data_IF_930570927554
#
_entry.id   IF_930570927554
#
_cell.length_a   1.000
_cell.length_b   1.000
_cell.length_c   1.000
_cell.angle_alpha   90.00
_cell.angle_beta   90.00
_cell.angle_gamma   90.00
#
_symmetry.space_group_name_H-M   'P 1'
#
loop_
_entity.id
_entity.type
_entity.pdbx_description
1 polymer ?
#
# COMPACT_ATOMS: atom_id res chain seq x y z
N UNK A 1 22.44 0.05 -13.03
CA UNK A 1 21.52 -0.56 -11.99
C UNK A 1 20.06 -0.87 -12.45
N UNK A 2 19.40 -1.78 -11.90
CA UNK A 2 17.99 -1.66 -12.39
C UNK A 2 17.01 -2.10 -11.13
N UNK A 3 16.69 -1.24 -10.54
CA UNK A 3 15.73 -1.50 -9.35
C UNK A 3 14.22 -2.02 -9.76
N UNK A 4 13.79 -2.57 -9.71
CA UNK A 4 11.95 -2.98 -9.20
C UNK A 4 11.41 -2.28 -7.86
N UNK A 5 10.16 -1.72 -8.32
CA UNK A 5 9.78 -1.08 -7.19
C UNK A 5 7.95 -1.18 -7.29
N UNK A 6 7.62 -1.45 -6.02
CA UNK A 6 6.38 -2.08 -5.82
C UNK A 6 5.69 -1.43 -5.37
N UNK A 7 4.27 -0.89 -5.81
CA UNK A 7 3.56 0.14 -4.89
C UNK A 7 2.85 -0.30 -3.42
N UNK A 8 2.69 0.64 -2.78
CA UNK A 8 2.05 0.58 -1.67
C UNK A 8 0.27 0.84 -1.72
N UNK A 9 -0.18 0.79 -0.76
CA UNK A 9 -1.96 1.17 0.01
C UNK A 9 -1.89 2.49 -1.27
N UNK A 10 -3.26 2.81 -1.77
CA UNK A 10 -3.87 4.09 -2.75
C UNK A 10 -3.34 3.98 -4.36
N UNK A 11 -2.81 2.88 -4.30
CA UNK A 11 -2.55 2.22 -5.80
C UNK A 11 -4.07 1.64 -6.48
N UNK A 12 -4.51 1.44 -5.80
CA UNK A 12 -5.78 0.39 -6.40
C UNK A 12 -6.74 0.92 -7.02
N UNK A 13 -7.49 1.10 -7.99
CA UNK A 13 -8.78 1.40 -8.98
C UNK A 13 -9.72 0.43 -9.39
N UNK A 14 -11.21 0.37 -9.39
CA UNK A 14 -11.88 -0.48 -10.07
C UNK A 14 -11.45 -0.28 -11.46
N UNK A 15 -11.12 -2.18 -12.20
CA UNK A 15 -10.90 -2.04 -13.28
C UNK A 15 -9.27 -2.38 -13.54
N UNK A 16 -8.77 -2.29 -11.96
CA UNK A 16 -7.50 -3.02 -11.96
C UNK A 16 -7.14 -4.29 -12.34
N UNK A 17 -5.96 -4.60 -13.40
CA UNK A 17 -6.00 -6.16 -13.61
C UNK A 17 -6.70 -6.83 -14.95
N UNK A 18 -7.91 -5.91 -15.58
CA UNK A 18 -8.80 -5.99 -16.60
C UNK A 18 -8.14 -6.69 -17.57
N UNK A 19 -7.61 -5.63 -18.32
CA UNK A 19 -6.83 -5.77 -19.61
C UNK A 19 -5.64 -6.30 -19.74
N UNK A 20 -4.66 -6.74 -18.46
CA UNK A 20 -3.93 -7.85 -18.49
C UNK A 20 -4.80 -8.81 -18.25
N UNK A 21 -5.46 -9.75 -17.59
CA UNK A 21 -6.10 -10.76 -17.59
C UNK A 21 -7.30 -10.97 -19.04
N UNK A 22 -7.32 -10.11 -19.55
CA UNK A 22 -8.25 -10.58 -20.95
C UNK A 22 -7.14 -10.84 -21.89
N UNK A 23 -5.32 -10.01 -21.88
CA UNK A 23 -4.52 -10.19 -22.85
C UNK A 23 -3.79 -11.36 -22.71
N UNK A 24 -3.64 -12.15 -21.18
CA UNK A 24 -2.58 -13.37 -20.56
C UNK A 24 -3.53 -14.54 -20.55
N UNK A 25 -2.98 -15.59 -20.26
CA UNK A 25 -3.76 -16.54 -19.10
C UNK A 25 -2.82 -16.55 -18.35
N UNK A 26 -1.10 -16.12 -18.11
CA UNK A 26 -0.56 -16.18 -17.09
C UNK A 26 -1.22 -15.12 -15.96
N UNK A 27 -1.73 -14.20 -16.57
CA UNK A 27 -2.43 -13.38 -15.72
C UNK A 27 -3.47 -14.13 -14.66
N UNK A 28 -4.35 -14.48 -15.27
CA UNK A 28 -5.48 -15.16 -15.08
C UNK A 28 -5.54 -16.23 -13.88
N UNK A 29 -4.34 -16.68 -14.22
CA UNK A 29 -3.77 -17.61 -13.34
C UNK A 29 -3.58 -17.22 -12.47
N UNK A 30 -2.16 -16.43 -11.86
CA UNK A 30 -2.25 -15.52 -10.85
C UNK A 30 -3.93 -15.23 -9.61
N UNK A 31 -4.42 -14.23 -10.21
CA UNK A 31 -5.32 -13.55 -10.11
C UNK A 31 -6.39 -15.10 -9.64
N UNK A 32 -6.65 -16.03 -10.28
CA UNK A 32 -7.68 -17.38 -9.68
C UNK A 32 -6.49 -17.83 -8.51
N UNK A 33 -5.39 -18.05 -8.67
CA UNK A 33 -4.82 -18.54 -7.37
C UNK A 33 -5.02 -17.57 -6.30
N UNK A 34 -4.65 -16.19 -6.21
CA UNK A 34 -4.99 -15.67 -4.85
C UNK A 34 -6.33 -15.50 -4.78
N UNK A 35 -7.69 -15.70 -5.29
CA UNK A 35 -9.02 -15.67 -5.40
C UNK A 35 -9.24 -17.20 -4.58
N UNK A 36 -8.68 -18.12 -4.68
CA UNK A 36 -8.60 -19.74 -4.28
C UNK A 36 -7.80 -19.70 -2.85
N UNK A 37 -6.50 -18.78 -2.79
CA UNK A 37 -5.83 -18.61 -1.44
C UNK A 37 -6.46 -18.12 -0.59
N UNK A 38 -7.56 -17.42 -0.76
CA UNK A 38 -8.63 -16.04 0.24
C UNK A 38 -9.90 -16.48 0.17
N UNK A 39 -10.19 -17.88 -0.12
CA UNK A 39 -11.32 -17.98 -0.34
C UNK A 39 -12.26 -17.16 -1.15
N UNK A 40 -12.07 -15.97 -2.13
CA UNK A 40 -12.70 -15.10 -1.98
C UNK A 40 -12.28 -14.82 -3.54
N UNK A 41 -13.53 -13.56 -4.38
CA UNK A 41 -13.52 -13.73 -5.48
C UNK A 41 -13.03 -12.42 -5.77
N UNK A 42 -11.60 -11.99 -5.21
CA UNK A 42 -10.70 -10.83 -5.21
C UNK A 42 -10.55 -10.35 -7.08
N UNK A 43 -10.54 -11.22 -7.42
CA UNK A 43 -10.28 -10.87 -8.94
C UNK A 43 -11.41 -9.90 -9.76
N UNK A 44 -13.15 -9.82 -9.06
CA UNK A 44 -14.23 -9.67 -9.16
C UNK A 44 -13.98 -8.34 -8.74
N UNK A 45 -13.82 -8.27 -7.55
CA UNK A 45 -14.07 -7.06 -6.61
C UNK A 45 -12.67 -6.43 -7.34
N UNK A 46 -11.77 -6.63 -7.54
CA UNK A 46 -10.67 -5.72 -8.44
C UNK A 46 -10.99 -5.18 -9.74
N UNK A 47 -11.92 -5.96 -10.72
CA UNK A 47 -12.85 -5.41 -11.59
C UNK A 47 -13.93 -4.36 -11.80
N UNK A 48 -14.74 -4.89 -10.96
CA UNK A 48 -16.35 -4.75 -10.71
C UNK A 48 -16.14 -3.43 -9.70
N UNK A 49 -15.61 -3.79 -8.77
CA UNK A 49 -15.74 -2.93 -7.41
C UNK A 49 -16.88 -3.57 -6.43
N UNK A 50 -17.39 -2.57 -5.65
CA UNK A 50 -16.96 -1.51 -5.42
C UNK A 50 -16.16 -0.94 -4.88
N UNK A 51 -15.61 0.62 -5.44
CA UNK A 51 -14.65 0.84 -4.49
C UNK A 51 -14.42 1.05 -3.05
N UNK A 52 -15.32 1.20 -2.40
CA UNK A 52 -15.09 1.59 -0.93
C UNK A 52 -15.25 0.14 -0.43
N UNK A 53 -15.19 -1.20 -1.12
CA UNK A 53 -14.65 -2.39 -0.83
C UNK A 53 -13.49 -2.79 -1.11
N UNK A 54 -12.93 -2.02 -2.36
CA UNK A 54 -11.47 -2.54 -2.78
C UNK A 54 -10.57 -1.79 -2.00
N UNK A 55 -11.24 -0.56 -1.24
CA UNK A 55 -10.00 0.44 -0.79
C UNK A 55 -10.56 0.09 0.82
N UNK A 56 -10.57 -0.96 1.41
CA UNK A 56 -10.96 -1.80 2.76
C UNK A 56 -9.07 -2.22 2.78
N UNK A 57 -7.78 -1.69 3.90
CA UNK A 57 -6.94 -2.36 3.54
C UNK A 57 -6.43 -3.98 3.96
N UNK A 58 -7.70 -4.60 4.32
CA UNK A 58 -7.40 -5.91 3.79
C UNK A 58 -7.95 -6.63 2.75
N UNK A 59 -8.52 -5.76 1.56
CA UNK A 59 -8.71 -6.42 0.23
C UNK A 59 -7.47 -5.76 -0.52
N UNK A 60 -7.21 -4.37 -0.11
CA UNK A 60 -6.83 -3.28 -1.19
C UNK A 60 -5.20 -3.74 -0.76
N UNK A 61 -4.85 -4.46 -0.26
CA UNK A 61 -3.26 -5.31 -0.11
C UNK A 61 -3.06 -6.46 -0.61
N UNK A 62 -3.58 -7.62 -0.78
CA UNK A 62 -3.30 -8.63 -1.77
C UNK A 62 -4.21 -8.04 -3.07
N UNK A 63 -4.81 -7.15 -3.55
CA UNK A 63 -5.54 -7.33 -4.76
C UNK A 63 -4.38 -6.24 -5.44
N UNK A 64 -3.81 -5.20 -4.82
CA UNK A 64 -2.23 -4.46 -5.45
C UNK A 64 -1.17 -5.56 -5.84
N UNK A 65 -1.12 -6.10 -4.57
CA UNK A 65 -0.01 -7.37 -5.02
C UNK A 65 -0.51 -8.37 -6.24
N UNK A 66 -1.74 -8.79 -6.40
CA UNK A 66 -2.32 -10.18 -7.32
C UNK A 66 -1.81 -9.41 -8.51
N UNK A 67 -2.33 -8.01 -8.17
CA UNK A 67 -1.97 -7.22 -10.04
C UNK A 67 -0.03 -6.79 -9.98
N UNK A 68 0.48 -6.82 -9.38
CA UNK A 68 1.73 -6.95 -9.52
C UNK A 68 2.62 -7.63 -9.94
N UNK A 69 2.11 -8.88 -9.17
CA UNK A 69 2.50 -10.15 -9.39
C UNK A 69 1.98 -10.69 -10.86
N UNK A 70 1.04 -10.75 -11.15
CA UNK A 70 0.03 -10.68 -12.91
C UNK A 70 1.10 -9.92 -13.69
N UNK A 71 1.62 -8.46 -13.83
CA UNK A 71 2.61 -8.38 -14.72
C UNK A 71 3.99 -8.95 -14.33
N UNK A 72 4.79 -8.70 -13.43
CA UNK A 72 5.07 -9.98 -12.72
C UNK A 72 5.65 -10.91 -14.04
N UNK A 73 4.50 -12.02 -13.86
CA UNK A 73 4.13 -13.61 -14.34
C UNK A 73 4.15 -13.28 -15.97
N UNK A 74 3.29 -12.20 -16.79
CA UNK A 74 3.44 -11.66 -17.90
C UNK A 74 4.84 -11.72 -18.51
N UNK A 75 5.65 -10.74 -17.91
CA UNK A 75 6.88 -9.87 -18.25
C UNK A 75 7.70 -11.37 -18.15
N UNK A 76 7.57 -12.81 -17.26
CA UNK A 76 8.48 -13.88 -17.11
C UNK A 76 8.17 -14.87 -18.66
N UNK A 77 6.97 -14.50 -18.78
CA UNK A 77 6.32 -15.47 -20.14
C UNK A 77 6.98 -15.21 -21.19
N UNK A 78 7.38 -13.64 -21.19
CA UNK A 78 8.12 -13.07 -22.25
C UNK A 78 9.97 -13.44 -22.21
N UNK A 79 9.96 -13.62 -21.56
CA UNK A 79 11.56 -14.55 -21.04
C UNK A 79 12.28 -13.12 -20.66
N UNK A 80 11.93 -12.28 -19.79
CA UNK A 80 12.04 -11.42 -18.71
C UNK A 80 11.67 -11.80 -17.52
N UNK A 81 12.71 -12.32 -16.27
CA UNK A 81 12.52 -13.09 -15.39
C UNK A 81 13.84 -11.71 -14.57
N UNK A 82 12.61 -10.90 -13.39
CA UNK A 82 12.78 -10.23 -12.78
C UNK A 82 14.24 -10.34 -11.68
N UNK A 83 14.37 -11.56 -11.39
CA UNK A 83 15.34 -11.87 -10.55
C UNK A 83 17.02 -12.06 -11.11
N UNK A 84 16.58 -12.05 -12.88
CA UNK A 84 17.87 -12.02 -13.11
C UNK A 84 18.14 -10.70 -14.09
N UNK A 85 17.39 -10.09 -14.01
CA UNK A 85 17.33 -8.41 -14.70
C UNK A 85 17.84 -7.26 -13.54
N UNK A 86 17.09 -7.97 -12.26
CA UNK A 86 17.22 -6.63 -11.47
C UNK A 86 18.56 -6.58 -10.48
N UNK A 87 19.23 -5.43 -10.40
CA UNK A 87 20.29 -5.79 -8.85
C UNK A 87 19.32 -5.62 -7.69
N UNK A 88 18.05 -5.17 -8.22
CA UNK A 88 17.52 -5.10 -6.69
C UNK A 88 16.03 -5.35 -6.78
N UNK A 89 15.31 -5.16 -5.69
CA UNK A 89 13.58 -5.45 -5.81
C UNK A 89 13.15 -4.49 -4.28
N UNK A 90 12.68 -3.43 -4.37
CA UNK A 90 12.22 -2.72 -2.96
C UNK A 90 10.59 -2.43 -3.27
N UNK A 91 9.73 -2.27 -2.12
CA UNK A 91 8.49 -2.09 -1.79
C UNK A 91 8.22 -1.19 -0.66
N UNK A 92 7.14 -0.28 -1.00
CA UNK A 92 6.61 0.52 -0.19
C UNK A 92 5.05 0.00 0.88
N UNK A 93 5.49 -0.83 2.06
CA UNK A 93 4.44 -0.70 2.55
C UNK A 93 3.98 -3.12 2.59
N UNK A 94 2.80 -2.77 1.99
CA UNK A 94 2.80 -3.90 1.06
C UNK A 94 3.61 -4.21 0.06
N UNK A 95 3.92 -3.38 -0.33
CA UNK A 95 4.99 -3.55 -1.68
C UNK A 95 6.48 -4.06 -1.10
N UNK A 96 6.34 -4.85 -0.43
CA UNK A 96 7.34 -5.14 0.22
C UNK A 96 7.73 -6.69 0.14
N UNK A 97 6.37 -7.10 0.40
CA UNK A 97 5.60 -8.49 0.47
C UNK A 97 5.86 -8.98 -0.95
N UNK A 98 5.33 -7.93 -1.97
CA UNK A 98 5.31 -8.09 -3.23
C UNK A 98 7.10 -8.09 -3.96
N UNK A 99 7.11 -7.15 -3.42
CA UNK A 99 8.75 -7.28 -3.71
C UNK A 99 9.93 -8.88 -3.66
N UNK A 100 9.38 -9.25 -2.24
CA UNK A 100 9.81 -10.82 -2.04
C UNK A 100 9.51 -11.84 -2.41
N UNK A 101 8.05 -12.21 -2.93
CA UNK A 101 7.31 -12.75 -4.26
C UNK A 101 7.93 -12.70 -5.50
N UNK A 102 8.20 -11.50 -6.00
CA UNK A 102 8.56 -11.83 -7.53
C UNK A 102 10.03 -12.33 -7.26
N UNK A 103 10.61 -12.18 -6.42
CA UNK A 103 12.19 -12.75 -6.58
C UNK A 103 12.13 -13.96 -5.61
N UNK A 104 10.88 -14.90 -5.60
CA UNK A 104 10.53 -16.28 -5.27
C UNK A 104 11.16 -16.50 -3.52
N UNK A 105 11.00 -15.62 -2.96
CA UNK A 105 11.03 -15.70 -1.14
C UNK A 105 10.12 -16.32 -0.54
N UNK A 106 8.94 -15.35 -0.83
CA UNK A 106 7.29 -16.40 -0.84
C UNK A 106 6.84 -16.78 -1.30
N UNK A 107 5.59 -17.76 -1.64
CA UNK A 107 4.94 -18.32 -3.07
C UNK A 107 3.83 -17.04 -2.85
N UNK A 108 3.40 -17.13 -3.86
CA UNK A 108 1.98 -16.09 -4.16
C UNK A 108 0.73 -16.15 -3.30
N UNK A 109 0.49 -17.65 -3.07
CA UNK A 109 -0.70 -18.04 -2.28
C UNK A 109 -0.20 -17.23 -0.71
N UNK A 110 1.29 -18.17 -0.45
CA UNK A 110 1.39 -17.31 1.53
C UNK A 110 1.71 -15.83 1.58
N UNK A 111 1.96 -14.92 0.50
CA UNK A 111 1.85 -13.23 0.20
C UNK A 111 0.64 -13.51 -0.03
N UNK A 112 -0.36 -13.60 -0.71
CA UNK A 112 -2.16 -13.34 -0.53
C UNK A 112 -2.27 -13.23 1.31
N UNK A 113 -2.39 -14.58 1.47
CA UNK A 113 -2.28 -14.52 3.12
C UNK A 113 -2.33 -14.02 3.68
N UNK A 114 -0.29 -13.41 4.29
CA UNK A 114 -0.02 -12.91 4.67
C UNK A 114 -0.83 -11.48 4.77
N UNK A 115 -0.26 -10.59 3.33
CA UNK A 115 -1.24 -9.42 3.38
C UNK A 115 -2.80 -9.40 3.34
N UNK A 116 -3.82 -10.08 3.62
CA UNK A 116 -5.28 -10.90 4.20
C UNK A 116 -4.98 -10.46 5.91
N UNK A 117 -4.15 -11.46 6.30
CA UNK A 117 -4.04 -11.02 7.54
C UNK A 117 -3.32 -9.71 8.35
N UNK A 118 -2.21 -9.17 7.83
CA UNK A 118 -2.11 -8.20 7.64
C UNK A 118 -2.93 -6.68 7.58
N UNK A 119 -3.35 -6.54 6.54
CA UNK A 119 -4.67 -6.27 5.99
C UNK A 119 -6.09 -5.99 7.28
N UNK A 120 -6.66 -6.97 7.58
CA UNK A 120 -7.13 -7.17 8.92
C UNK A 120 -6.66 -6.84 10.24
N UNK A 121 -5.60 -7.19 10.48
CA UNK A 121 -5.00 -6.46 11.11
C UNK A 121 -4.62 -5.19 11.37
N UNK A 122 -4.34 -4.35 10.63
CA UNK A 122 -4.06 -3.27 10.90
C UNK A 122 -5.85 -2.46 10.62
N UNK A 123 -6.54 -3.24 10.35
CA UNK A 123 -8.30 -2.88 10.45
C UNK A 123 -8.48 -2.39 11.66
N UNK A 124 -8.54 -3.81 12.19
CA UNK A 124 -9.13 -4.11 13.82
C UNK A 124 -8.14 -3.16 14.83
N UNK A 125 -7.15 -2.95 14.27
CA UNK A 125 -6.30 -1.96 15.74
C UNK A 125 -6.71 -0.34 15.71
N UNK A 126 -7.76 0.03 15.13
CA UNK A 126 -7.85 1.05 14.96
C UNK A 126 -9.44 1.13 14.78
N UNK A 127 -10.56 1.28 15.77
CA UNK A 127 -12.03 2.00 14.91
C UNK A 127 -12.34 3.16 14.06
N UNK A 128 -13.16 2.47 13.16
CA UNK A 128 -13.09 3.59 12.01
C UNK A 128 -13.45 4.57 12.60
N UNK A 129 -13.06 5.77 12.18
CA UNK A 129 -13.14 7.25 12.44
C UNK A 129 -12.90 7.70 13.92
N UNK A 130 -11.61 7.13 14.73
CA UNK A 130 -10.71 7.08 15.67
C UNK A 130 -9.73 7.65 15.40
N UNK A 131 -8.56 6.95 14.27
CA UNK A 131 -7.88 7.17 13.55
C UNK A 131 -7.62 8.13 12.65
N UNK A 132 -6.50 8.25 12.04
CA UNK A 132 -6.13 9.05 10.75
C UNK A 132 -5.04 9.16 10.34
N UNK A 133 -4.44 9.41 9.22
CA UNK A 133 -3.15 9.73 8.63
C UNK A 133 -2.96 10.88 7.55
N UNK A 134 -1.84 11.63 8.20
CA UNK A 134 -1.81 12.98 6.47
C UNK A 134 -0.41 12.62 6.44
N UNK A 135 -0.44 12.92 5.01
CA UNK A 135 1.14 13.40 4.02
C UNK A 135 1.44 14.68 4.51
N UNK A 136 2.67 15.03 4.51
CA UNK A 136 3.33 16.35 5.06
C UNK A 136 4.53 16.42 3.72
N UNK A 137 4.02 17.23 3.23
CA UNK A 137 4.56 17.32 1.14
C UNK A 137 5.97 18.98 1.89
N UNK A 138 6.85 18.38 1.54
CA UNK A 138 8.07 19.38 1.84
C UNK A 138 8.52 19.56 3.51
N UNK A 139 8.43 18.30 4.24
CA UNK A 139 8.92 18.05 5.67
C UNK A 139 9.89 17.12 5.55
N UNK A 140 10.73 17.56 6.42
CA UNK A 140 11.98 16.22 6.68
C UNK A 140 11.89 15.52 7.80
N UNK A 141 12.17 14.73 8.74
CA UNK A 141 11.49 14.09 9.76
C UNK A 141 11.58 15.18 10.92
N UNK A 142 12.50 16.30 10.68
CA UNK A 142 12.83 16.87 12.30
C UNK A 142 11.90 17.71 12.33
N UNK A 143 10.93 18.17 11.17
CA UNK A 143 10.36 19.45 11.05
C UNK A 143 8.55 18.12 11.34
N UNK A 144 9.01 16.79 10.82
CA UNK A 144 7.13 16.42 10.63
C UNK A 144 7.18 15.59 12.32
N UNK A 145 8.30 15.47 13.16
CA UNK A 145 8.54 15.31 14.54
C UNK A 145 8.07 16.70 15.39
N UNK A 146 8.45 17.53 15.25
CA UNK A 146 7.92 18.80 15.82
C UNK A 146 6.67 19.03 16.28
N UNK A 147 6.40 19.21 14.44
CA UNK A 147 4.53 19.01 14.04
C UNK A 147 3.69 18.06 14.91
N UNK A 148 4.33 16.92 15.02
CA UNK A 148 3.82 15.84 15.58
C UNK A 148 3.43 16.23 17.03
N UNK A 149 4.48 16.27 18.21
CA UNK A 149 4.53 16.84 19.57
C UNK A 149 3.86 17.56 19.61
N UNK A 150 3.88 18.73 19.17
CA UNK A 150 3.05 19.89 19.26
C UNK A 150 1.31 19.76 18.86
N UNK A 151 0.95 18.61 17.82
CA UNK A 151 -0.18 18.11 17.65
C UNK A 151 -0.81 16.48 18.57
N UNK A 152 -0.20 16.59 19.06
CA UNK A 152 -0.81 15.81 20.38
C UNK A 152 -1.43 15.60 21.56
N UNK A 153 -0.86 16.99 22.01
CA UNK A 153 -1.77 17.26 22.97
C UNK A 153 -2.62 16.52 24.21
N UNK A 154 -1.72 15.38 24.06
CA UNK A 154 -2.04 13.97 25.52
C UNK A 154 -2.85 12.89 24.40
N UNK A 155 -3.16 13.18 23.02
CA UNK A 155 -3.43 12.31 22.31
C UNK A 155 -2.03 11.30 21.16
N UNK A 156 -2.21 10.19 20.40
CA UNK A 156 -1.03 9.99 19.64
C UNK A 156 -1.46 10.66 18.45
N UNK A 157 0.08 11.05 18.00
CA UNK A 157 -0.03 11.46 16.96
C UNK A 157 1.94 11.22 17.10
N UNK A 158 1.97 10.38 15.88
CA UNK A 158 3.44 10.08 15.33
C UNK A 158 3.47 10.04 14.27
N UNK A 159 5.34 9.99 13.50
CA UNK A 159 5.72 9.83 12.72
C UNK A 159 5.60 8.24 12.38
N UNK A 160 4.55 7.88 10.87
CA UNK A 160 4.25 6.95 10.76
C UNK A 160 5.10 6.31 9.04
N UNK A 161 5.31 7.16 8.55
CA UNK A 161 6.57 6.74 7.09
C UNK A 161 7.35 8.06 7.23
N UNK A 162 8.68 7.26 7.26
CA UNK A 162 9.53 8.27 6.57
C UNK A 162 10.05 7.82 4.87
N UNK A 163 9.16 8.70 3.95
CA UNK A 163 9.00 8.37 2.41
C UNK A 163 10.16 8.69 1.40
N UNK A 164 11.08 10.27 1.89
CA UNK A 164 12.03 10.66 1.19
C UNK A 164 11.83 12.05 1.98
N UNK A 165 12.87 12.44 1.98
CA UNK A 165 13.62 14.00 2.79
C UNK A 165 13.20 14.78 2.40
N UNK A 166 11.85 14.96 1.67
CA UNK A 166 10.67 16.17 1.94
C UNK A 166 9.56 15.62 2.03
N UNK A 167 9.17 13.93 2.01
CA UNK A 167 7.81 13.55 2.33
C UNK A 167 7.41 12.67 3.33
N UNK A 168 7.04 12.81 4.62
CA UNK A 168 6.83 12.19 6.06
C UNK A 168 5.16 12.11 6.23
N UNK A 169 4.90 11.20 6.53
CA UNK A 169 3.37 10.45 6.64
C UNK A 169 3.44 10.81 8.54
N UNK A 170 2.36 11.36 9.14
CA UNK A 170 1.56 10.96 10.64
C UNK A 170 0.66 10.43 10.43
N UNK A 171 0.24 9.58 11.65
CA UNK A 171 -0.30 8.73 11.94
C UNK A 171 -0.86 9.49 13.45
N UNK A 172 -2.21 8.95 13.81
CA UNK A 172 -2.65 9.20 15.23
C UNK A 172 -4.54 9.37 15.69
N UNK A 173 -4.91 9.89 16.05
CA UNK A 173 -5.95 10.03 16.91
C UNK A 173 -6.59 11.16 15.79
N UNK A 174 -8.13 11.12 15.50
CA UNK A 174 -8.22 11.78 14.12
C UNK A 174 -8.30 13.85 14.36
N UNK A 175 -8.60 13.75 15.85
CA UNK A 175 -8.50 15.39 16.48
C UNK A 175 -6.86 15.36 16.41
N UNK A 176 -6.15 14.68 16.39
CA UNK A 176 -4.37 15.03 16.63
C UNK A 176 -4.11 15.28 15.26
N UNK A 177 -4.79 14.56 14.15
CA UNK A 177 -3.98 14.77 12.51
C UNK A 177 -4.80 16.24 12.30
N UNK A 178 -6.07 16.63 12.63
CA UNK A 178 -6.17 17.80 12.30
C UNK A 178 -6.08 18.56 12.56
N UNK A 179 -5.52 19.02 14.10
CA UNK A 179 -4.53 20.09 14.74
C UNK A 179 -3.15 20.33 13.56
N UNK A 180 -2.51 18.74 13.47
CA UNK A 180 -1.20 18.63 12.59
C UNK A 180 -1.34 19.52 10.90
N UNK A 181 -2.61 18.88 10.49
CA UNK A 181 -2.96 19.97 8.97
C UNK A 181 -2.91 21.37 9.52
N UNK A 182 -3.84 21.75 10.55
CA UNK A 182 -3.72 23.38 11.13
C UNK A 182 -2.13 23.54 11.02
N UNK A 183 -1.39 23.55 12.05
CA UNK A 183 -0.23 23.49 12.41
C UNK A 183 0.93 23.50 11.43
N UNK A 184 0.29 22.78 10.52
CA UNK A 184 1.26 22.60 9.20
C UNK A 184 2.53 23.69 8.84
N UNK A 185 1.62 24.57 8.65
CA UNK A 185 2.39 26.16 8.27
C UNK A 185 3.16 26.82 8.89
N UNK A 186 2.92 26.97 10.06
CA UNK A 186 3.72 27.80 11.40
C UNK A 186 5.01 26.47 11.87
N UNK A 187 4.60 25.44 10.90
CA UNK A 187 6.10 24.48 11.72
C UNK A 187 6.74 24.53 9.90
N UNK A 188 6.48 25.37 9.28
CA UNK A 188 7.32 25.67 7.87
C UNK A 188 6.85 24.68 7.21
N UNK A 189 5.69 23.36 6.79
CA UNK A 189 5.45 22.63 6.18
C UNK A 189 4.83 23.26 4.77
N UNK A 190 4.83 22.77 3.86
CA UNK A 190 4.27 23.24 2.65
C UNK A 190 2.79 23.11 2.13
N UNK A 191 2.73 21.55 2.69
CA UNK A 191 1.39 21.16 2.41
C UNK A 191 0.93 19.69 3.57
N UNK A 192 0.27 19.62 4.15
CA UNK A 192 -0.24 18.51 4.80
C UNK A 192 -1.71 18.00 4.58
N UNK A 193 -1.88 16.88 3.83
CA UNK A 193 -2.99 15.96 3.49
C UNK A 193 -3.43 14.92 3.74
N UNK A 194 -4.68 14.97 4.51
CA UNK A 194 -5.25 13.65 4.94
C UNK A 194 -5.34 12.55 4.12
N UNK A 195 -4.81 11.13 3.91
CA UNK A 195 -5.28 10.43 3.66
C UNK A 195 -6.41 9.50 3.94
N UNK A 196 -6.97 9.16 2.92
CA UNK A 196 -8.45 8.00 3.38
C UNK A 196 -7.53 6.90 3.51
N UNK A 197 -7.91 6.92 4.68
CA UNK A 197 -7.47 5.22 5.59
C UNK A 197 -8.65 4.93 6.40
#
# INVERSE_FOLDING_TARGET
MIAFVFPGQGSQKVGMGVELAEASAAAREVFGEVDEALSQNLAKLMAEGPESELTLTANAQPAIMANAMAVAKVLEEGGFHLAEKGDCVAGHSLGEYTALASVGAFSLTDTAKLLRTRGIAMQDAVPIGLGAMCALLGADLEKAQALADAAAQGQVCEVANDNDPTQVVLSGHMEAIDRAVELAKEHGIKRAIKLPV
#
